data_IF_078015008382
#
_entry.id   IF_078015008382
#
_cell.length_a   1.000
_cell.length_b   1.000
_cell.length_c   1.000
_cell.angle_alpha   90.00
_cell.angle_beta   90.00
_cell.angle_gamma   90.00
#
_symmetry.space_group_name_H-M   'P 1'
#
loop_
_entity.id
_entity.type
_entity.pdbx_description
1 polymer ?
#
# COMPACT_ATOMS: atom_id res chain seq x y z
N UNK A 1 19.79 31.95 -31.53
CA UNK A 1 18.57 32.45 -30.35
C UNK A 1 17.36 32.40 -31.16
N UNK A 2 16.47 32.08 -31.04
CA UNK A 2 15.02 32.25 -31.67
C UNK A 2 14.51 31.64 -30.03
N UNK A 3 13.37 32.43 -29.61
CA UNK A 3 12.46 31.78 -28.43
C UNK A 3 11.29 30.50 -28.67
N UNK A 4 11.30 29.67 -28.18
CA UNK A 4 10.30 28.60 -27.55
C UNK A 4 9.30 28.80 -26.77
N UNK A 5 8.40 29.38 -27.05
CA UNK A 5 7.23 29.69 -26.57
C UNK A 5 5.87 28.99 -27.35
N UNK A 6 4.93 27.89 -26.88
CA UNK A 6 4.23 27.17 -27.09
C UNK A 6 4.30 25.42 -27.40
N UNK A 7 4.64 25.14 -26.39
CA UNK A 7 4.15 23.30 -26.70
C UNK A 7 4.00 23.07 -24.67
N UNK A 8 2.69 23.76 -24.26
CA UNK A 8 2.05 23.05 -23.02
C UNK A 8 0.93 23.50 -23.46
N UNK A 9 0.17 22.72 -24.41
CA UNK A 9 -1.19 22.18 -24.13
C UNK A 9 -1.47 21.28 -25.18
N UNK A 10 -1.84 20.12 -24.53
CA UNK A 10 -2.11 19.21 -25.24
C UNK A 10 -1.79 17.74 -24.54
N UNK A 11 -2.17 17.46 -22.87
CA UNK A 11 -2.54 16.68 -22.61
C UNK A 11 -4.04 16.68 -21.54
N UNK A 12 -4.56 17.67 -22.18
CA UNK A 12 -6.18 17.51 -21.95
C UNK A 12 -7.29 16.54 -22.83
N UNK A 13 -7.04 15.29 -23.02
CA UNK A 13 -7.60 14.60 -23.54
C UNK A 13 -8.61 14.03 -23.26
N UNK A 14 -9.74 14.33 -23.32
CA UNK A 14 -10.99 13.87 -23.45
C UNK A 14 -11.20 12.10 -22.52
N UNK A 15 -11.42 12.43 -21.61
CA UNK A 15 -12.01 11.08 -20.85
C UNK A 15 -13.06 10.65 -21.26
N UNK A 16 -13.30 9.61 -22.19
CA UNK A 16 -14.62 8.59 -23.02
C UNK A 16 -15.44 8.79 -22.27
N UNK A 17 -16.44 8.53 -21.80
CA UNK A 17 -17.77 8.15 -20.94
C UNK A 17 -17.99 6.66 -21.37
N UNK A 18 -16.92 6.13 -21.87
CA UNK A 18 -17.06 4.64 -21.79
C UNK A 18 -16.03 4.11 -20.66
N UNK A 19 -14.85 5.22 -20.98
CA UNK A 19 -13.75 4.76 -19.84
C UNK A 19 -13.86 4.85 -18.10
N UNK A 20 -14.97 6.06 -17.78
CA UNK A 20 -15.53 6.32 -16.70
C UNK A 20 -16.44 5.57 -16.12
N UNK A 21 -17.27 5.04 -16.82
CA UNK A 21 -18.47 3.70 -16.96
C UNK A 21 -17.56 2.67 -16.01
N UNK A 22 -16.75 2.56 -16.69
CA UNK A 22 -15.38 1.40 -16.47
C UNK A 22 -15.26 1.10 -14.99
N UNK A 23 -14.35 2.69 -14.76
CA UNK A 23 -14.15 2.79 -13.66
C UNK A 23 -14.92 2.72 -12.67
N UNK A 24 -16.19 3.26 -12.58
CA UNK A 24 -17.32 3.51 -11.85
C UNK A 24 -18.11 1.95 -11.41
N UNK A 25 -17.64 1.37 -12.44
CA UNK A 25 -17.95 -0.20 -12.69
C UNK A 25 -16.66 -1.28 -11.69
N UNK A 26 -15.53 -0.56 -11.48
CA UNK A 26 -14.97 -1.53 -11.11
C UNK A 26 -14.47 -0.89 -9.44
N UNK A 27 -14.40 0.33 -9.40
CA UNK A 27 -14.86 1.12 -7.50
C UNK A 27 -16.45 0.45 -7.40
N UNK A 28 -17.64 0.38 -8.23
CA UNK A 28 -18.41 -0.28 -7.43
C UNK A 28 -18.55 -1.43 -7.77
N UNK A 29 -17.85 -2.33 -7.88
CA UNK A 29 -17.64 -3.97 -8.49
C UNK A 29 -16.77 -4.19 -7.17
N UNK A 30 -15.43 -3.47 -7.00
CA UNK A 30 -14.39 -4.15 -5.87
C UNK A 30 -15.19 -3.67 -4.74
N UNK A 31 -15.90 -2.56 -4.71
CA UNK A 31 -16.74 -1.85 -3.30
C UNK A 31 -18.40 -1.95 -3.05
N UNK A 32 -19.01 -3.00 -4.11
CA UNK A 32 -20.37 -3.38 -4.01
C UNK A 32 -20.32 -4.44 -3.03
N UNK A 33 -18.46 -5.63 -4.10
CA UNK A 33 -18.28 -6.62 -3.08
C UNK A 33 -17.91 -6.30 -2.02
N UNK A 34 -17.45 -5.27 -1.74
CA UNK A 34 -17.74 -4.21 -0.03
C UNK A 34 -18.26 -4.32 1.12
N UNK A 35 -19.19 -3.38 0.02
CA UNK A 35 -20.49 -3.13 0.95
C UNK A 35 -21.80 -4.05 0.64
N UNK A 36 -21.64 -4.83 -0.09
CA UNK A 36 -23.27 -5.49 -0.14
C UNK A 36 -23.58 -6.06 1.26
N UNK A 37 -22.52 -6.66 1.99
CA UNK A 37 -22.90 -7.26 3.18
C UNK A 37 -23.06 -6.48 4.38
N UNK A 38 -22.30 -5.13 4.70
CA UNK A 38 -22.60 -4.13 5.27
C UNK A 38 -23.88 -3.94 5.68
N UNK A 39 -24.57 -3.92 4.81
CA UNK A 39 -26.45 -3.84 5.35
C UNK A 39 -26.91 -5.16 6.11
N UNK A 40 -26.52 -6.27 6.35
CA UNK A 40 -27.28 -6.95 7.05
C UNK A 40 -26.56 -7.11 8.14
N UNK A 41 -26.61 -6.62 9.15
CA UNK A 41 -26.39 -6.89 10.74
C UNK A 41 -27.67 -7.37 10.90
N UNK A 42 -27.47 -8.17 12.19
CA UNK A 42 -27.95 -9.90 12.69
C UNK A 42 -29.42 -10.37 13.04
N UNK A 43 -30.33 -11.01 12.23
CA UNK A 43 -30.97 -11.99 13.17
C UNK A 43 -30.93 -12.99 13.25
N UNK A 44 -31.03 -12.81 14.01
CA UNK A 44 -30.71 -14.78 14.82
C UNK A 44 -31.29 -15.78 13.94
N UNK A 45 -31.03 -16.40 13.67
CA UNK A 45 -31.65 -17.81 13.15
C UNK A 45 -31.11 -19.23 13.86
N UNK A 46 -31.11 -19.78 14.14
CA UNK A 46 -30.51 -21.08 14.60
C UNK A 46 -30.26 -22.21 13.63
N UNK A 47 -29.15 -22.15 13.49
CA UNK A 47 -28.89 -24.54 12.55
C UNK A 47 -27.94 -24.46 13.81
N UNK A 48 -27.78 -25.16 14.89
CA UNK A 48 -26.53 -26.06 15.31
C UNK A 48 -26.31 -27.10 14.74
N UNK A 49 -25.45 -27.30 13.88
CA UNK A 49 -24.45 -28.64 14.41
C UNK A 49 -23.34 -28.76 14.58
N UNK A 50 -22.34 -29.82 15.33
CA UNK A 50 -21.28 -29.74 15.27
C UNK A 50 -20.52 -30.44 14.28
N UNK A 51 -19.17 -29.75 14.71
CA UNK A 51 -18.20 -30.63 14.20
C UNK A 51 -17.38 -29.82 12.88
N UNK A 52 -15.97 -29.77 12.56
CA UNK A 52 -15.09 -29.04 11.68
C UNK A 52 -14.78 -27.74 11.57
N UNK A 53 -14.76 -27.10 12.45
CA UNK A 53 -15.01 -25.30 12.71
C UNK A 53 -13.34 -25.14 12.72
N UNK A 54 -12.32 -25.58 11.87
CA UNK A 54 -10.96 -24.50 11.54
C UNK A 54 -11.00 -24.08 10.06
N UNK A 55 -10.13 -23.03 10.27
CA UNK A 55 -9.61 -22.64 8.89
C UNK A 55 -10.44 -22.68 7.23
N UNK A 56 -11.61 -21.92 7.39
CA UNK A 56 -12.22 -21.26 6.29
C UNK A 56 -12.05 -19.68 7.11
N UNK A 57 -11.13 -19.31 7.14
CA UNK A 57 -11.13 -17.51 6.92
C UNK A 57 -11.82 -17.18 5.67
N UNK A 58 -12.81 -16.71 5.77
CA UNK A 58 -13.59 -16.88 4.52
C UNK A 58 -12.69 -15.97 3.38
N UNK A 59 -12.18 -16.21 2.27
CA UNK A 59 -11.50 -16.07 1.41
C UNK A 59 -12.19 -14.60 0.50
N UNK A 60 -13.71 -14.79 0.45
CA UNK A 60 -13.96 -13.45 0.69
C UNK A 60 -13.85 -12.35 1.12
N UNK A 61 -12.97 -12.32 2.42
CA UNK A 61 -12.77 -11.28 3.37
C UNK A 61 -11.21 -10.83 2.79
N UNK A 62 -10.18 -12.12 2.66
CA UNK A 62 -9.13 -11.90 2.52
C UNK A 62 -9.41 -11.06 0.68
N UNK A 63 -9.79 -11.33 -0.01
CA UNK A 63 -10.09 -10.65 -1.04
C UNK A 63 -10.72 -9.25 -0.81
N UNK A 64 -11.63 -8.81 -0.19
CA UNK A 64 -11.73 -7.73 0.39
C UNK A 64 -10.94 -7.08 0.69
N UNK A 65 -10.34 -7.32 1.77
CA UNK A 65 -8.74 -6.51 2.47
C UNK A 65 -7.56 -6.30 1.62
N UNK A 66 -7.47 -7.49 0.48
CA UNK A 66 -6.76 -7.45 -0.46
C UNK A 66 -6.80 -6.27 -1.43
N UNK A 67 -8.21 -6.40 -1.97
CA UNK A 67 -8.47 -5.46 -2.64
C UNK A 67 -8.29 -4.04 -2.14
N UNK A 68 -8.50 -3.33 -1.17
CA UNK A 68 -8.75 -2.76 -0.12
C UNK A 68 -7.07 -1.99 -0.13
N UNK A 69 -6.30 -2.59 0.86
CA UNK A 69 -4.81 -2.78 0.64
C UNK A 69 -4.19 -2.17 -0.58
N UNK A 70 -4.69 -3.24 -1.79
CA UNK A 70 -4.00 -2.81 -2.67
C UNK A 70 -4.52 -1.56 -3.40
N UNK A 71 -5.70 -1.34 -3.47
CA UNK A 71 -6.39 0.03 -4.06
C UNK A 71 -5.84 1.07 -3.20
N UNK A 72 -5.72 1.53 -1.88
CA UNK A 72 -4.64 2.33 -1.31
C UNK A 72 -3.36 2.39 -1.62
N UNK A 73 -2.70 1.58 -1.80
CA UNK A 73 -1.55 0.95 -2.80
C UNK A 73 -0.88 1.85 -3.54
N UNK A 74 -1.83 1.37 -4.57
CA UNK A 74 -2.32 1.98 -5.96
C UNK A 74 -2.35 2.85 -5.82
N UNK A 75 -3.12 3.75 -5.70
CA UNK A 75 -3.74 5.21 -5.34
C UNK A 75 -2.59 6.13 -4.72
N UNK A 76 -2.03 5.53 -4.09
CA UNK A 76 -0.45 6.42 -3.79
C UNK A 76 0.17 6.44 -4.30
N UNK A 77 0.53 4.82 -5.05
CA UNK A 77 1.83 4.82 -5.70
C UNK A 77 1.98 5.39 -6.96
N UNK A 78 0.24 5.35 -7.62
CA UNK A 78 0.35 5.71 -9.30
C UNK A 78 -0.86 6.83 -9.20
N UNK A 79 -1.01 7.35 -8.75
CA UNK A 79 -1.83 8.53 -8.54
C UNK A 79 -1.07 9.52 -8.18
N UNK A 80 -2.04 10.44 -8.91
CA UNK A 80 -1.04 12.23 -9.00
C UNK A 80 -1.89 12.82 -7.63
N UNK A 81 -0.87 13.36 -6.63
CA UNK A 81 -1.17 13.86 -5.74
C UNK A 81 -1.69 15.29 -6.45
N UNK A 82 -2.91 15.35 -6.25
CA UNK A 82 -3.68 16.91 -7.11
C UNK A 82 -4.06 17.78 -6.51
N UNK A 83 -3.67 17.70 -5.26
CA UNK A 83 -4.12 18.97 -3.66
C UNK A 83 -3.45 17.88 -2.29
N UNK A 84 -2.74 18.68 -1.45
CA UNK A 84 -2.20 18.92 -0.09
C UNK A 84 -2.41 20.10 0.55
N UNK A 85 -3.41 19.77 1.95
CA UNK A 85 -4.22 21.53 2.54
C UNK A 85 -4.14 21.05 4.05
N UNK A 86 -3.79 22.32 4.96
CA UNK A 86 -4.46 21.82 6.35
C UNK A 86 -5.85 22.26 5.98
N UNK A 87 -7.03 21.70 6.79
CA UNK A 87 -8.43 22.30 6.97
C UNK A 87 -8.31 22.44 8.61
N UNK A 88 -9.33 23.62 8.54
CA UNK A 88 -9.62 23.56 10.01
C UNK A 88 -11.27 23.60 10.36
N UNK A 89 -11.94 22.78 9.20
CA UNK A 89 -13.50 22.34 9.58
C UNK A 89 -13.53 21.09 8.64
N UNK A 90 -14.09 20.37 9.15
CA UNK A 90 -14.33 19.21 8.60
C UNK A 90 -15.70 18.91 7.69
N UNK A 91 -16.65 19.99 8.37
CA UNK A 91 -17.61 20.36 7.00
C UNK A 91 -16.92 20.29 5.64
N UNK A 92 -16.09 21.40 5.91
CA UNK A 92 -15.63 22.37 4.72
C UNK A 92 -14.56 21.28 3.72
N UNK A 93 -14.02 20.20 4.54
CA UNK A 93 -13.00 19.49 3.63
C UNK A 93 -13.77 18.14 3.00
N UNK A 94 -14.95 18.20 3.16
CA UNK A 94 -16.22 17.18 2.44
C UNK A 94 -16.66 18.07 1.33
N UNK A 95 -16.72 19.45 1.35
CA UNK A 95 -17.21 19.83 0.02
C UNK A 95 -15.86 20.20 -0.90
N UNK A 96 -14.89 20.72 -0.08
CA UNK A 96 -13.25 20.86 -1.02
C UNK A 96 -13.05 19.72 -1.91
N UNK A 97 -13.00 18.09 -0.95
CA UNK A 97 -13.39 17.12 -1.43
C UNK A 97 -13.80 17.09 -3.02
N UNK A 98 -14.99 17.31 -2.99
CA UNK A 98 -16.28 16.98 -4.37
C UNK A 98 -15.41 17.71 -5.35
N UNK A 99 -15.12 19.31 -4.96
CA UNK A 99 -14.84 19.83 -5.89
C UNK A 99 -13.08 19.65 -6.29
N UNK A 100 -12.35 18.99 -5.61
CA UNK A 100 -11.20 18.69 -5.90
C UNK A 100 -11.29 17.29 -6.87
N UNK A 101 -11.84 16.63 -6.56
CA UNK A 101 -12.38 15.21 -7.34
C UNK A 101 -13.45 15.39 -8.39
N UNK A 102 -13.88 16.68 -9.07
CA UNK A 102 -15.03 16.94 -9.83
C UNK A 102 -14.76 16.08 -10.91
N UNK A 103 -13.83 15.81 -11.33
CA UNK A 103 -13.64 15.59 -12.94
C UNK A 103 -12.61 14.10 -13.04
N UNK A 104 -12.53 14.19 -11.70
CA UNK A 104 -11.26 12.60 -11.72
C UNK A 104 -11.96 11.60 -10.38
N UNK A 105 -11.59 10.45 -10.46
CA UNK A 105 -12.11 9.52 -8.93
C UNK A 105 -10.24 9.92 -8.85
N UNK A 106 -10.53 9.90 -6.78
CA UNK A 106 -9.29 10.25 -5.67
C UNK A 106 -9.89 9.11 -4.81
N UNK A 107 -8.39 9.00 -4.29
CA UNK A 107 -8.58 8.99 -2.68
C UNK A 107 -8.00 10.06 -2.30
N UNK A 108 -7.71 10.31 -0.88
CA UNK A 108 -8.07 11.43 -0.01
C UNK A 108 -7.55 10.53 1.71
N UNK A 109 -6.26 10.77 1.77
CA UNK A 109 -5.62 10.75 2.78
C UNK A 109 -5.77 11.82 3.79
N UNK A 110 -6.79 11.35 4.93
CA UNK A 110 -6.81 12.30 6.21
C UNK A 110 -6.12 12.18 7.36
N UNK A 111 -5.20 12.95 7.84
CA UNK A 111 -4.60 13.18 9.28
C UNK A 111 -5.05 14.08 10.11
N UNK A 112 -5.18 13.73 11.17
CA UNK A 112 -5.88 14.90 12.51
C UNK A 112 -5.72 14.38 13.99
N UNK A 113 -4.52 14.95 14.13
CA UNK A 113 -4.71 14.25 15.64
C UNK A 113 -4.37 12.68 15.30
N UNK A 114 -5.06 11.80 16.52
CA UNK A 114 -5.23 10.78 16.52
C UNK A 114 -6.45 9.71 15.04
N UNK A 115 -6.98 10.63 14.35
CA UNK A 115 -7.53 10.32 12.84
C UNK A 115 -6.69 10.17 11.90
N UNK A 116 -6.43 9.12 11.53
CA UNK A 116 -6.44 8.71 10.00
C UNK A 116 -7.54 7.78 9.27
N UNK A 117 -7.74 8.42 7.98
CA UNK A 117 -8.51 7.98 7.02
C UNK A 117 -8.20 7.74 5.98
N UNK A 118 -9.02 7.03 5.23
CA UNK A 118 -8.84 7.04 3.31
C UNK A 118 -10.78 7.19 3.04
N UNK A 119 -10.52 8.61 2.18
CA UNK A 119 -11.72 8.69 1.66
C UNK A 119 -11.82 8.63 0.19
N UNK A 120 -12.24 7.27 -0.50
CA UNK A 120 -12.84 7.54 -1.93
C UNK A 120 -13.66 8.52 -2.59
N UNK A 121 -13.58 8.98 -3.15
CA UNK A 121 -13.97 10.21 -4.05
C UNK A 121 -14.72 9.55 -5.90
N UNK A 122 -15.36 9.72 -6.41
CA UNK A 122 -15.80 9.62 -7.79
C UNK A 122 -16.77 10.45 -8.14
N UNK A 123 -16.63 11.73 -8.74
CA UNK A 123 -17.28 12.77 -9.64
C UNK A 123 -18.13 13.13 -8.42
N UNK A 124 -17.64 13.88 -7.57
CA UNK A 124 -18.41 14.81 -6.86
C UNK A 124 -19.06 13.67 -5.73
N UNK A 125 -18.94 12.36 -5.50
CA UNK A 125 -19.57 11.80 -4.25
C UNK A 125 -18.46 10.89 -3.65
N UNK A 126 -18.61 10.94 -2.69
CA UNK A 126 -18.03 10.24 -1.49
C UNK A 126 -18.50 8.84 -1.70
N UNK A 127 -17.85 7.47 -2.39
CA UNK A 127 -18.22 6.21 -2.52
C UNK A 127 -17.87 5.61 -1.33
N UNK A 128 -16.64 5.70 -0.54
CA UNK A 128 -16.35 4.95 0.89
C UNK A 128 -15.71 5.80 1.32
N UNK A 129 -15.42 5.55 2.97
CA UNK A 129 -14.83 6.02 3.71
C UNK A 129 -14.58 5.40 5.33
N UNK A 130 -12.89 5.03 5.48
CA UNK A 130 -12.63 4.69 6.76
C UNK A 130 -11.66 5.89 7.54
N UNK A 131 -12.04 5.59 8.70
CA UNK A 131 -11.33 6.16 9.69
C UNK A 131 -10.25 5.08 10.21
N UNK A 132 -9.14 5.25 10.91
CA UNK A 132 -8.49 4.60 12.31
C UNK A 132 -8.78 5.52 13.42
N UNK A 133 -9.76 5.55 14.59
CA UNK A 133 -9.42 6.78 15.59
C UNK A 133 -8.97 5.62 17.04
N UNK A 134 -7.94 6.71 17.54
CA UNK A 134 -7.15 5.77 17.96
C UNK A 134 -7.29 4.47 18.56
N UNK A 135 -7.23 3.73 17.34
CA UNK A 135 -6.86 2.43 17.24
C UNK A 135 -8.55 1.44 16.87
N UNK A 136 -9.53 1.78 16.78
CA UNK A 136 -10.68 1.58 16.34
C UNK A 136 -10.94 2.13 14.75
N UNK A 137 -11.59 1.33 14.08
CA UNK A 137 -11.56 0.78 12.84
C UNK A 137 -13.35 1.42 12.55
N UNK A 138 -13.58 2.99 12.04
CA UNK A 138 -14.82 3.44 11.84
C UNK A 138 -14.70 3.13 9.93
N UNK A 139 -16.32 2.68 9.41
CA UNK A 139 -16.50 2.97 7.78
C UNK A 139 -17.67 3.39 7.96
N UNK A 140 -17.73 3.75 6.62
CA UNK A 140 -18.97 4.27 6.38
C UNK A 140 -19.46 5.37 6.36
N UNK A 141 -20.88 5.26 7.02
CA UNK A 141 -21.57 6.66 7.26
C UNK A 141 -20.80 7.07 9.13
N UNK A 142 -20.32 5.92 10.02
CA UNK A 142 -19.54 6.13 11.28
C UNK A 142 -18.79 6.85 10.81
N UNK A 143 -17.27 6.55 9.91
CA UNK A 143 -16.41 7.23 9.66
C UNK A 143 -16.96 8.63 8.78
N UNK A 144 -17.79 9.01 8.08
CA UNK A 144 -18.17 10.90 7.61
C UNK A 144 -18.56 11.55 8.36
N UNK A 145 -19.37 10.74 9.34
CA UNK A 145 -19.76 11.63 10.68
C UNK A 145 -18.70 12.15 11.63
N UNK A 146 -17.66 11.38 11.91
CA UNK A 146 -16.10 11.03 12.65
C UNK A 146 -15.53 12.34 11.72
N UNK A 147 -15.38 12.54 10.84
CA UNK A 147 -14.70 13.54 9.29
C UNK A 147 -15.54 14.46 9.57
N UNK A 148 -16.65 15.29 10.27
CA UNK A 148 -17.84 16.20 10.03
C UNK A 148 -16.92 16.85 11.66
N UNK A 149 -17.08 15.87 12.79
CA UNK A 149 -16.64 16.31 14.00
C UNK A 149 -15.11 16.64 13.57
N UNK A 150 -14.21 16.71 12.89
CA UNK A 150 -12.73 17.09 12.79
C UNK A 150 -12.62 18.64 12.55
N UNK A 151 -12.38 19.11 14.05
CA UNK A 151 -12.14 20.17 13.84
C UNK A 151 -10.94 21.06 13.25
N UNK A 152 -9.45 19.92 13.01
CA UNK A 152 -8.59 20.67 12.16
C UNK A 152 -7.92 19.39 11.62
N UNK A 153 -6.92 19.32 10.31
CA UNK A 153 -6.00 18.65 10.20
C UNK A 153 -5.63 18.42 9.14
N UNK A 154 -5.45 17.56 8.25
CA UNK A 154 -4.36 17.52 7.02
C UNK A 154 -4.81 16.74 6.07
N UNK A 155 -4.87 17.02 4.52
CA UNK A 155 -5.39 16.16 3.54
C UNK A 155 -4.43 16.12 2.61
N UNK A 156 -4.41 14.89 1.91
CA UNK A 156 -3.97 14.53 0.51
C UNK A 156 -4.84 13.91 0.22
N UNK A 157 -4.73 14.50 -1.35
CA UNK A 157 -5.88 14.12 -2.13
C UNK A 157 -4.79 13.60 -3.75
N UNK A 158 -5.00 12.19 -4.13
CA UNK A 158 -4.26 11.47 -4.97
C UNK A 158 -5.48 11.00 -6.26
N UNK A 159 -5.25 11.68 -7.34
CA UNK A 159 -6.07 11.47 -7.97
C UNK A 159 -5.74 10.06 -9.06
N UNK A 160 -6.54 9.25 -9.58
CA UNK A 160 -6.23 8.16 -10.32
C UNK A 160 -6.56 8.23 -11.65
N UNK A 161 -5.00 7.64 -12.14
CA UNK A 161 -4.54 7.53 -13.75
C UNK A 161 -6.01 6.65 -14.18
N UNK A 162 -7.14 6.48 -15.12
CA UNK A 162 -7.83 5.73 -15.43
C UNK A 162 -7.64 4.85 -16.35
N UNK A 163 -6.36 4.68 -16.75
CA UNK A 163 -5.75 3.46 -17.39
C UNK A 163 -5.55 2.74 -16.70
N UNK A 164 -4.61 3.50 -15.67
CA UNK A 164 -4.59 2.19 -13.93
C UNK A 164 -5.48 1.93 -13.62
N UNK A 165 -6.86 2.19 -13.64
CA UNK A 165 -7.83 1.88 -12.94
C UNK A 165 -8.60 0.78 -14.05
N UNK A 166 -8.46 1.28 -14.83
CA UNK A 166 -8.60 -0.16 -16.00
C UNK A 166 -8.09 -1.29 -16.05
N UNK A 167 -6.97 -1.15 -16.25
CA UNK A 167 -5.87 -2.13 -15.73
C UNK A 167 -5.80 -2.71 -14.74
N UNK A 168 -6.03 -2.20 -13.47
CA UNK A 168 -6.40 -2.88 -12.18
C UNK A 168 -7.47 -3.49 -12.51
N UNK A 169 -9.02 -3.09 -12.92
CA UNK A 169 -10.24 -3.91 -13.11
C UNK A 169 -9.37 -5.01 -13.48
N UNK A 170 -9.01 -5.47 -14.99
CA UNK A 170 -9.06 -6.44 -15.50
C UNK A 170 -7.88 -7.50 -15.17
N UNK A 171 -7.11 -6.98 -14.11
CA UNK A 171 -6.29 -7.96 -13.30
C UNK A 171 -7.12 -8.67 -12.07
N UNK A 172 -8.13 -7.42 -11.53
CA UNK A 172 -8.85 -7.89 -9.93
C UNK A 172 -10.02 -9.23 -10.56
N UNK A 173 -10.62 -8.73 -11.47
CA UNK A 173 -11.42 -10.15 -11.96
C UNK A 173 -10.43 -11.64 -12.12
N UNK A 174 -9.52 -11.10 -13.01
CA UNK A 174 -8.33 -12.31 -13.11
C UNK A 174 -8.08 -12.98 -11.69
N UNK A 175 -7.41 -12.12 -10.86
CA UNK A 175 -7.31 -12.81 -9.33
C UNK A 175 -8.36 -12.90 -8.93
N UNK A 176 -9.51 -12.55 -8.98
CA UNK A 176 -10.90 -13.14 -8.26
C UNK A 176 -11.37 -14.63 -8.79
N UNK A 177 -10.55 -14.80 -9.91
CA UNK A 177 -11.02 -16.15 -10.26
C UNK A 177 -10.03 -17.25 -10.36
N UNK A 178 -8.68 -16.69 -9.92
CA UNK A 178 -7.95 -18.10 -9.10
C UNK A 178 -7.84 -17.69 -8.29
N UNK A 179 -8.34 -16.80 -7.03
CA UNK A 179 -8.27 -17.29 -5.79
C UNK A 179 -9.69 -18.16 -5.29
N UNK A 180 -10.36 -18.21 -6.69
CA UNK A 180 -11.33 -19.46 -6.54
C UNK A 180 -11.12 -20.61 -7.39
N UNK A 181 -10.11 -20.62 -7.62
CA UNK A 181 -9.64 -22.33 -8.25
C UNK A 181 -9.51 -23.23 -7.11
N UNK A 182 -9.10 -24.05 -7.01
CA UNK A 182 -8.73 -25.33 -6.75
C UNK A 182 -6.87 -25.53 -6.44
N UNK A 183 -6.19 -24.07 -7.08
CA UNK A 183 -4.98 -24.32 -7.09
C UNK A 183 -4.29 -24.31 -5.67
N UNK A 184 -3.19 -24.38 -5.17
CA UNK A 184 -2.18 -24.48 -4.20
C UNK A 184 -2.21 -23.09 -3.59
N UNK A 185 -2.46 -22.80 -2.16
CA UNK A 185 -2.55 -21.36 -1.69
C UNK A 185 -1.50 -20.66 -2.23
N UNK A 186 -0.22 -21.48 -2.19
CA UNK A 186 1.44 -20.71 -2.55
C UNK A 186 1.32 -20.51 -4.36
N UNK A 187 -0.09 -20.83 -4.75
CA UNK A 187 0.25 -20.26 -6.76
C UNK A 187 -0.54 -18.89 -6.23
N UNK A 188 -1.45 -18.89 -5.80
CA UNK A 188 -2.75 -18.13 -5.42
C UNK A 188 -1.96 -16.56 -4.99
N UNK A 189 -1.18 -16.64 -3.87
CA UNK A 189 -0.67 -16.06 -2.95
C UNK A 189 0.85 -15.05 -4.04
N UNK A 190 1.66 -16.29 -4.79
CA UNK A 190 2.59 -15.63 -5.82
C UNK A 190 1.68 -15.12 -7.06
N UNK A 191 0.84 -15.30 -7.72
CA UNK A 191 -0.19 -14.90 -8.70
C UNK A 191 -0.14 -13.67 -7.92
N UNK A 192 -0.98 -13.16 -6.80
CA UNK A 192 -1.43 -12.06 -6.04
C UNK A 192 -0.26 -11.34 -6.40
N UNK A 193 0.60 -11.61 -5.96
CA UNK A 193 1.86 -11.12 -5.06
C UNK A 193 2.27 -10.28 -6.31
N UNK A 194 2.35 -11.46 -7.49
CA UNK A 194 3.35 -11.01 -9.07
C UNK A 194 2.13 -9.80 -9.59
N UNK A 195 0.60 -9.36 -9.70
CA UNK A 195 0.30 -9.23 -10.36
C UNK A 195 0.54 -7.52 -9.45
N UNK A 196 0.45 -7.60 -8.43
CA UNK A 196 0.53 -6.53 -7.62
C UNK A 196 1.83 -5.60 -8.14
N UNK A 197 2.84 -6.54 -7.59
CA UNK A 197 4.30 -6.08 -8.14
C UNK A 197 4.22 -5.39 -9.89
N UNK A 198 3.54 -6.09 -10.55
CA UNK A 198 3.38 -5.19 -11.69
C UNK A 198 2.19 -4.05 -11.61
N UNK A 199 1.40 -4.17 -10.96
CA UNK A 199 0.21 -2.82 -11.13
C UNK A 199 1.31 -1.86 -10.45
N UNK A 200 2.53 -1.92 -9.60
CA UNK A 200 2.87 -0.77 -8.83
C UNK A 200 4.11 -0.61 -9.54
N UNK A 201 4.60 -0.71 -10.78
CA UNK A 201 5.80 -0.75 -11.70
C UNK A 201 7.09 -1.38 -10.75
N UNK A 202 6.98 -2.11 -9.65
CA UNK A 202 8.33 -2.47 -9.15
C UNK A 202 8.70 -3.57 -10.25
N UNK A 203 9.83 -3.48 -10.73
CA UNK A 203 10.74 -4.43 -11.66
C UNK A 203 11.04 -5.87 -11.32
N UNK A 204 10.15 -6.38 -10.54
CA UNK A 204 10.59 -7.75 -9.73
C UNK A 204 9.67 -8.97 -9.62
N UNK A 205 9.51 -9.98 -9.68
CA UNK A 205 8.60 -10.79 -9.72
C UNK A 205 8.91 -12.14 -8.75
N UNK A 206 7.71 -12.68 -8.23
CA UNK A 206 8.42 -14.25 -7.30
C UNK A 206 8.08 -15.19 -8.61
N UNK A 207 9.43 -16.07 -8.32
CA UNK A 207 9.46 -17.33 -9.43
C UNK A 207 9.15 -18.19 -8.76
N UNK A 208 9.23 -18.42 -7.30
CA UNK A 208 8.65 -19.54 -6.63
C UNK A 208 8.60 -19.15 -5.30
N UNK A 209 7.36 -19.57 -4.34
CA UNK A 209 7.20 -19.63 -3.12
C UNK A 209 6.46 -21.20 -2.68
N UNK A 210 7.42 -21.42 -1.51
CA UNK A 210 6.85 -22.84 -1.06
C UNK A 210 6.79 -22.39 0.72
N UNK A 211 5.59 -23.10 1.25
CA UNK A 211 5.31 -23.64 2.47
C UNK A 211 6.18 -24.36 3.32
N UNK A 212 7.21 -24.14 4.24
CA UNK A 212 8.20 -25.29 5.00
C UNK A 212 7.83 -25.35 6.72
N UNK A 213 7.51 -26.47 6.95
CA UNK A 213 7.43 -26.32 8.79
C UNK A 213 6.02 -25.83 9.29
N UNK A 214 4.88 -26.11 8.47
CA UNK A 214 3.67 -25.90 8.85
C UNK A 214 3.63 -24.08 8.68
N UNK A 215 4.03 -23.71 7.71
CA UNK A 215 3.80 -22.31 7.02
C UNK A 215 5.19 -21.57 8.29
N UNK A 216 5.20 -21.75 9.59
CA UNK A 216 6.28 -21.11 10.13
C UNK A 216 7.61 -20.48 9.21
N UNK A 217 8.08 -21.09 8.10
CA UNK A 217 9.02 -20.51 7.57
C UNK A 217 8.60 -20.51 6.16
N UNK A 218 9.10 -19.45 5.53
CA UNK A 218 8.73 -19.35 4.22
C UNK A 218 9.94 -19.32 3.21
N UNK A 219 9.29 -19.93 2.20
CA UNK A 219 10.79 -19.81 1.04
C UNK A 219 10.53 -18.95 -0.08
N UNK A 220 11.31 -18.19 -0.78
CA UNK A 220 11.11 -17.40 -1.61
C UNK A 220 11.74 -17.19 -2.88
N UNK A 221 11.88 -17.44 -4.21
CA UNK A 221 12.81 -17.04 -5.21
C UNK A 221 12.50 -15.81 -5.85
N UNK A 222 13.24 -14.72 -5.89
CA UNK A 222 12.43 -13.58 -6.31
C UNK A 222 13.35 -12.57 -7.24
N UNK A 223 13.07 -12.49 -8.73
CA UNK A 223 14.10 -11.91 -9.50
C UNK A 223 13.40 -10.38 -9.69
N UNK A 224 14.65 -9.51 -9.64
CA UNK A 224 14.52 -7.73 -10.20
C UNK A 224 15.45 -7.61 -11.19
N UNK A 225 14.75 -6.87 -11.94
CA UNK A 225 15.34 -6.43 -13.19
C UNK A 225 16.04 -4.69 -12.50
N UNK A 226 17.23 -4.57 -12.86
CA UNK A 226 18.29 -3.18 -12.31
C UNK A 226 18.29 -2.51 -11.30
N UNK A 227 17.41 -2.63 -10.25
CA UNK A 227 17.17 -2.24 -9.04
C UNK A 227 16.73 -3.19 -7.70
N UNK A 228 17.57 -3.36 -7.15
CA UNK A 228 17.44 -4.58 -5.91
C UNK A 228 16.21 -4.02 -4.80
N UNK A 229 15.15 -4.25 -5.38
CA UNK A 229 13.72 -4.16 -4.67
C UNK A 229 13.48 -5.42 -3.80
N UNK A 230 13.54 -6.26 -3.61
CA UNK A 230 13.47 -7.16 -3.00
C UNK A 230 13.56 -7.50 -1.61
N UNK A 231 13.96 -6.85 -0.84
CA UNK A 231 13.39 -6.28 0.69
C UNK A 231 12.17 -6.23 0.64
N UNK A 232 11.59 -4.88 -0.36
CA UNK A 232 10.56 -4.28 -0.39
C UNK A 232 9.60 -5.26 -0.95
N UNK A 233 9.87 -6.10 -1.99
CA UNK A 233 9.13 -7.08 -2.25
C UNK A 233 8.53 -7.98 -1.43
N UNK A 234 9.53 -8.42 -0.31
CA UNK A 234 9.12 -9.12 0.99
C UNK A 234 8.38 -8.92 1.60
N UNK A 235 8.39 -7.42 1.55
CA UNK A 235 7.57 -6.82 2.74
C UNK A 235 6.00 -6.67 1.97
N UNK A 236 5.88 -6.56 0.92
CA UNK A 236 4.74 -7.06 0.25
C UNK A 236 4.05 -8.07 0.48
N UNK A 237 4.79 -8.83 0.25
CA UNK A 237 4.21 -10.29 0.42
C UNK A 237 4.04 -10.88 1.97
N UNK A 238 4.86 -10.22 2.66
CA UNK A 238 4.07 -10.75 4.12
C UNK A 238 3.14 -9.78 4.57
N UNK A 239 2.64 -8.69 3.96
CA UNK A 239 0.90 -8.00 3.94
C UNK A 239 0.13 -9.30 3.12
N UNK A 240 0.68 -9.80 2.20
CA UNK A 240 -0.45 -10.68 1.76
C UNK A 240 -0.57 -12.22 1.97
N UNK A 241 0.77 -12.54 3.16
CA UNK A 241 0.61 -13.72 3.56
C UNK A 241 -0.39 -13.49 5.19
N UNK A 242 -0.15 -12.04 6.26
CA UNK A 242 -1.24 -11.62 7.08
C UNK A 242 -2.88 -11.68 6.27
N UNK A 243 -2.97 -11.59 5.20
CA UNK A 243 -4.51 -11.47 5.15
C UNK A 243 -4.95 -12.96 4.32
N UNK A 244 -3.74 -13.97 4.43
CA UNK A 244 -3.95 -15.60 4.11
C UNK A 244 -4.21 -15.96 5.70
N UNK A 245 -4.08 -15.19 6.94
CA UNK A 245 -3.73 -15.54 7.87
C UNK A 245 -2.53 -16.85 8.36
N UNK A 246 -1.10 -16.47 7.34
CA UNK A 246 0.29 -17.05 7.37
C UNK A 246 1.03 -16.38 8.02
N UNK A 247 1.39 -16.49 9.13
CA UNK A 247 2.52 -15.72 10.39
C UNK A 247 3.97 -16.49 10.07
N UNK A 248 4.84 -16.18 9.52
CA UNK A 248 5.52 -16.68 9.54
C UNK A 248 6.93 -16.21 10.04
N UNK A 249 8.05 -16.76 11.26
CA UNK A 249 8.46 -16.00 12.18
C UNK A 249 9.79 -16.02 11.08
N UNK A 250 10.21 -16.85 9.89
CA UNK A 250 11.30 -16.33 8.95
C UNK A 250 11.01 -16.25 7.56
N UNK A 251 11.54 -15.84 6.93
CA UNK A 251 11.23 -15.63 5.40
C UNK A 251 12.62 -15.96 4.78
N UNK A 252 12.96 -16.82 3.97
CA UNK A 252 14.24 -17.22 3.68
C UNK A 252 14.18 -17.10 1.99
N UNK A 253 15.23 -16.23 1.34
CA UNK A 253 14.76 -15.75 0.18
C UNK A 253 15.77 -15.63 -0.78
N UNK A 254 15.56 -16.08 -1.79
CA UNK A 254 16.63 -16.03 -3.14
C UNK A 254 16.53 -15.00 -3.91
N UNK A 255 17.61 -14.35 -4.44
CA UNK A 255 17.63 -12.55 -5.05
C UNK A 255 18.21 -13.12 -6.21
N UNK A 256 17.61 -13.14 -7.55
CA UNK A 256 18.68 -12.95 -9.16
C UNK A 256 18.11 -11.74 -9.44
N UNK A 257 19.23 -10.53 -9.43
CA UNK A 257 19.39 -9.04 -9.73
C UNK A 257 19.62 -9.57 -11.41
N UNK A 258 19.59 -9.03 -12.12
CA UNK A 258 19.70 -8.53 -13.76
C UNK A 258 19.84 -7.07 -13.92
N UNK A 259 21.02 -6.88 -14.08
CA UNK A 259 21.29 -5.24 -14.45
C UNK A 259 22.02 -5.17 -16.02
N UNK A 260 21.77 -4.29 -16.33
CA UNK A 260 22.63 -3.79 -17.55
C UNK A 260 23.65 -3.05 -17.19
N UNK A 261 25.01 -3.82 -17.54
CA UNK A 261 26.23 -2.84 -17.06
C UNK A 261 27.29 -3.06 -18.81
N UNK A 262 27.27 -1.89 -18.97
CA UNK A 262 27.97 -1.30 -20.10
C UNK A 262 27.04 -2.11 -21.38
N UNK A 263 25.99 -2.42 -21.33
CA UNK A 263 25.46 -2.76 -22.58
C UNK A 263 25.22 -4.29 -22.72
N UNK A 264 25.55 -5.28 -21.56
CA UNK A 264 25.74 -6.42 -21.12
C UNK A 264 24.86 -7.02 -20.10
N UNK A 265 23.74 -7.54 -20.30
CA UNK A 265 23.27 -8.29 -19.22
C UNK A 265 24.19 -9.08 -18.06
N UNK A 266 24.39 -8.72 -16.50
CA UNK A 266 24.56 -9.27 -15.46
C UNK A 266 23.51 -9.96 -14.94
N UNK A 267 24.11 -10.73 -14.31
CA UNK A 267 23.06 -11.59 -12.90
C UNK A 267 24.06 -11.88 -12.06
N UNK A 268 23.38 -11.67 -10.44
CA UNK A 268 24.05 -11.24 -9.45
C UNK A 268 22.89 -12.63 -8.63
N UNK A 269 23.05 -13.90 -8.21
CA UNK A 269 22.34 -14.29 -7.13
C UNK A 269 22.70 -14.17 -5.37
N UNK A 270 22.15 -13.98 -5.01
CA UNK A 270 22.61 -14.02 -3.23
C UNK A 270 20.95 -14.44 -2.85
N UNK A 271 21.55 -15.56 -1.73
CA UNK A 271 20.38 -16.08 -0.49
C UNK A 271 20.84 -14.81 0.60
N UNK A 272 19.37 -14.66 1.25
CA UNK A 272 19.38 -13.59 2.59
C UNK A 272 18.20 -14.28 3.38
N UNK A 273 17.71 -13.81 4.41
CA UNK A 273 16.93 -14.51 5.17
C UNK A 273 16.28 -12.75 5.78
N UNK A 274 15.04 -13.15 6.11
CA UNK A 274 13.90 -12.17 7.49
C UNK A 274 13.30 -12.91 8.35
N UNK A 275 13.77 -12.21 9.60
CA UNK A 275 13.52 -12.60 10.83
C UNK A 275 12.29 -12.17 11.26
N UNK A 276 10.89 -12.35 11.82
CA UNK A 276 9.81 -11.95 12.03
C UNK A 276 9.49 -12.14 13.84
N UNK A 277 11.04 -11.77 14.96
CA UNK A 277 10.73 -12.52 16.10
C UNK A 277 9.42 -12.18 17.08
N UNK A 278 8.91 -11.30 16.84
CA UNK A 278 7.33 -10.84 17.38
C UNK A 278 6.54 -9.86 16.44
N UNK A 279 5.90 -9.60 17.15
CA UNK A 279 4.35 -9.09 16.47
C UNK A 279 4.89 -7.41 16.33
N UNK A 280 5.90 -6.89 17.20
CA UNK A 280 6.10 -5.68 17.04
C UNK A 280 6.34 -5.25 15.55
N UNK A 281 8.23 -6.17 15.76
CA UNK A 281 8.60 -6.54 14.04
C UNK A 281 7.57 -6.47 13.22
N UNK A 282 6.80 -7.87 13.20
CA UNK A 282 6.09 -8.06 11.77
C UNK A 282 5.31 -6.67 11.51
N UNK A 283 4.70 -5.93 12.55
CA UNK A 283 3.85 -4.59 12.41
C UNK A 283 4.76 -3.75 11.81
N UNK A 284 5.75 -3.58 11.99
CA UNK A 284 7.21 -2.31 11.63
C UNK A 284 7.28 -2.67 10.23
N UNK A 285 7.63 -4.12 9.72
CA UNK A 285 7.68 -4.66 8.29
C UNK A 285 5.92 -4.52 7.25
N UNK A 286 5.16 -4.49 7.90
CA UNK A 286 3.57 -4.61 7.10
C UNK A 286 3.49 -2.92 7.10
N UNK A 287 3.75 -2.05 7.79
CA UNK A 287 3.30 -0.90 7.81
C UNK A 287 4.60 -0.33 7.03
N UNK A 288 5.80 -0.23 7.14
CA UNK A 288 6.97 0.46 6.76
C UNK A 288 6.64 0.35 5.02
N UNK A 289 6.43 -0.44 4.05
CA UNK A 289 6.26 -0.17 2.34
C UNK A 289 4.91 0.33 2.80
N UNK A 290 3.88 0.58 2.90
CA UNK A 290 2.90 1.55 2.52
C UNK A 290 3.54 3.03 2.83
N UNK A 291 3.97 3.54 4.12
CA UNK A 291 4.43 4.49 4.31
C UNK A 291 5.28 5.33 3.56
N UNK A 292 6.26 4.47 2.76
CA UNK A 292 7.31 5.50 2.10
C UNK A 292 6.71 5.19 0.53
N UNK A 293 6.04 4.09 0.06
CA UNK A 293 5.04 4.61 -1.03
C UNK A 293 4.06 5.47 -1.14
N UNK A 294 4.19 5.87 0.18
CA UNK A 294 3.01 7.23 0.57
C UNK A 294 3.94 8.33 -0.15
N UNK A 295 4.86 8.51 -0.32
CA UNK A 295 5.89 9.40 -0.96
C UNK A 295 6.56 9.25 -2.23
N UNK A 296 6.28 8.09 -2.59
CA UNK A 296 6.83 7.84 -3.78
C UNK A 296 8.66 7.34 -3.24
N UNK A 297 8.38 6.67 -2.46
CA UNK A 297 9.56 6.03 -1.90
C UNK A 297 9.49 4.19 -1.27
N UNK A 298 11.02 3.87 -1.98
CA UNK A 298 11.06 1.74 -1.68
C UNK A 298 11.87 1.79 -0.80
N UNK A 299 11.32 0.43 0.19
CA UNK A 299 12.62 0.41 1.24
C UNK A 299 13.51 -0.38 1.00
N UNK A 300 15.01 -0.21 1.29
CA UNK A 300 16.60 -0.23 0.07
C UNK A 300 16.83 -1.61 1.37
N UNK A 301 17.10 -1.15 2.81
CA UNK A 301 17.24 -2.17 4.16
C UNK A 301 16.39 -1.29 5.32
N UNK A 302 16.14 -2.28 6.60
CA UNK A 302 16.13 -1.45 7.69
C UNK A 302 16.75 -2.63 8.35
N UNK A 303 17.35 -1.93 9.82
CA UNK A 303 17.70 -2.37 11.20
C UNK A 303 16.95 -2.02 12.20
N UNK A 304 16.33 -2.91 12.79
CA UNK A 304 16.11 -2.51 14.03
C UNK A 304 16.70 -3.24 15.34
N UNK A 305 16.95 -2.03 16.11
CA UNK A 305 17.92 -1.94 17.11
C UNK A 305 16.63 -2.32 18.50
N UNK A 306 16.94 -2.74 19.34
CA UNK A 306 15.82 -2.67 20.63
C UNK A 306 17.16 -2.17 21.78
N UNK A 307 17.13 -1.40 22.67
CA UNK A 307 18.23 -1.02 23.63
C UNK A 307 17.33 -0.49 24.82
N UNK A 308 17.58 -0.92 25.58
CA UNK A 308 17.09 -0.24 27.20
C UNK A 308 15.24 0.12 26.87
N UNK A 309 14.68 -0.43 26.00
CA UNK A 309 13.44 -1.08 25.95
C UNK A 309 12.82 0.26 25.31
N UNK A 310 13.86 0.60 23.96
CA UNK A 310 13.67 1.58 23.25
C UNK A 310 14.11 0.92 21.38
N UNK A 311 13.21 1.28 21.09
CA UNK A 311 12.90 0.48 19.66
C UNK A 311 13.53 1.42 18.48
N UNK A 312 15.08 1.54 18.04
CA UNK A 312 15.29 2.24 16.74
C UNK A 312 15.88 1.40 15.51
N UNK A 313 14.80 2.27 14.85
CA UNK A 313 14.99 1.86 13.20
C UNK A 313 16.05 2.37 12.18
N UNK A 314 16.40 1.95 12.00
CA UNK A 314 17.44 2.69 10.68
C UNK A 314 16.95 2.12 9.51
N UNK A 315 16.45 2.80 8.70
CA UNK A 315 16.03 2.90 7.63
C UNK A 315 16.49 3.49 6.43
N UNK A 316 16.99 2.60 5.24
CA UNK A 316 17.41 2.88 4.00
C UNK A 316 16.68 2.95 3.03
N UNK A 317 16.53 4.07 2.49
CA UNK A 317 15.18 4.24 1.21
C UNK A 317 15.70 4.64 -0.18
N UNK A 318 14.93 4.23 -1.32
CA UNK A 318 15.65 5.42 -2.37
C UNK A 318 14.44 6.95 -1.83
N UNK A 319 15.32 7.67 -2.88
CA UNK A 319 14.48 8.96 -2.90
C UNK A 319 13.54 8.95 -2.84
N UNK A 320 11.97 10.22 -1.88
CA UNK A 320 10.89 10.27 -2.76
C UNK A 320 10.86 11.09 -4.16
N UNK A 321 9.34 10.67 -4.97
CA UNK A 321 9.65 11.45 -5.89
C UNK A 321 9.22 12.88 -5.55
N UNK A 322 9.28 13.29 -4.37
CA UNK A 322 8.51 14.77 -4.10
C UNK A 322 10.14 14.91 -3.01
N UNK A 323 10.45 16.29 -3.11
CA UNK A 323 11.28 16.87 -2.91
C UNK A 323 11.06 16.89 -0.98
N UNK A 324 10.72 15.83 -0.48
CA UNK A 324 10.42 15.50 1.29
C UNK A 324 12.25 15.32 1.66
N UNK A 325 12.46 16.29 2.55
CA UNK A 325 13.33 16.05 3.65
C UNK A 325 13.97 14.70 4.41
N UNK A 326 14.56 14.00 4.49
CA UNK A 326 14.44 12.69 5.10
C UNK A 326 14.48 12.62 6.69
N UNK A 327 14.30 14.10 7.19
CA UNK A 327 13.51 14.48 8.45
C UNK A 327 12.16 14.29 8.50
N UNK A 328 11.51 15.25 7.50
CA UNK A 328 10.10 14.70 7.48
C UNK A 328 9.82 13.79 7.25
N UNK A 329 10.01 12.66 6.85
CA UNK A 329 9.78 10.91 6.09
C UNK A 329 10.56 10.41 7.65
N UNK A 330 11.45 10.33 8.61
CA UNK A 330 11.37 10.16 9.51
C UNK A 330 10.28 10.30 10.53
N UNK A 331 9.76 11.76 10.91
CA UNK A 331 8.70 12.61 11.52
C UNK A 331 7.58 11.54 10.96
N UNK A 332 7.34 11.27 9.86
CA UNK A 332 5.97 10.85 9.35
C UNK A 332 6.26 8.94 9.40
N UNK A 333 7.51 8.07 9.56
CA UNK A 333 7.01 7.12 9.76
C UNK A 333 7.01 7.22 11.50
N UNK A 334 7.70 8.22 12.55
CA UNK A 334 7.28 7.80 13.46
C UNK A 334 5.97 8.13 14.36
N UNK A 335 5.29 8.99 13.24
CA UNK A 335 4.02 9.36 13.85
C UNK A 335 3.10 8.07 13.56
N UNK A 336 3.40 7.05 12.29
CA UNK A 336 2.45 5.93 11.91
C UNK A 336 2.73 5.28 12.88
N UNK A 337 3.89 4.82 13.46
CA UNK A 337 4.42 3.65 13.98
C UNK A 337 4.83 3.70 15.77
N UNK A 338 4.95 5.29 16.26
CA UNK A 338 4.67 5.48 17.63
C UNK A 338 3.22 5.31 18.72
N UNK A 339 2.23 4.84 17.50
CA UNK A 339 1.05 4.70 18.12
C UNK A 339 1.20 3.00 18.98
N UNK A 340 1.65 2.53 18.27
CA UNK A 340 1.81 0.86 18.48
C UNK A 340 4.05 0.70 19.33
N UNK A 341 4.36 1.42 19.34
CA UNK A 341 5.61 1.50 20.21
C UNK A 341 5.97 2.78 21.05
N UNK A 342 5.72 3.05 21.87
CA UNK A 342 6.38 3.58 23.24
C UNK A 342 7.44 4.37 23.10
N UNK A 343 8.35 3.79 22.82
CA UNK A 343 9.73 4.63 22.74
C UNK A 343 10.46 3.83 21.27
N UNK A 344 9.95 4.70 20.29
CA UNK A 344 10.32 4.89 18.92
C UNK A 344 11.77 5.95 19.15
N UNK A 345 12.31 5.53 18.04
CA UNK A 345 13.02 6.48 17.32
C UNK A 345 13.37 6.32 15.53
N UNK A 346 13.21 7.01 14.81
CA UNK A 346 13.55 6.73 13.63
C UNK A 346 14.36 7.32 12.70
N UNK A 347 15.50 6.98 12.15
CA UNK A 347 16.89 7.41 11.46
C UNK A 347 16.79 7.22 9.71
N UNK A 348 16.33 7.74 9.15
CA UNK A 348 16.23 7.72 7.57
C UNK A 348 17.29 8.28 6.78
N UNK A 349 17.83 7.10 5.66
CA UNK A 349 18.83 7.62 4.81
C UNK A 349 18.20 6.96 3.79
N UNK A 350 18.39 8.50 2.75
CA UNK A 350 18.35 8.43 1.33
C UNK A 350 19.49 7.93 0.20
N UNK A 351 19.59 7.10 -0.46
CA UNK A 351 20.79 6.70 -1.07
C UNK A 351 20.41 7.95 -3.26
N UNK A 352 20.88 8.60 -3.10
CA UNK A 352 20.99 9.34 -4.70
C UNK A 352 21.91 8.66 -5.49
N UNK A 353 21.96 8.05 -6.27
CA UNK A 353 22.08 7.34 -7.42
C UNK A 353 22.71 8.89 -8.50
N UNK A 354 24.20 9.61 -8.46
CA UNK A 354 24.69 10.64 -9.24
C UNK A 354 25.58 9.99 -10.03
N UNK A 355 26.34 10.89 -10.67
CA UNK A 355 26.78 10.46 -12.19
C UNK A 355 28.83 9.90 -11.01
N UNK A 356 28.62 10.97 -9.96
CA UNK A 356 30.38 10.53 -9.27
C UNK A 356 30.02 9.47 -8.12
N UNK A 357 28.79 8.49 -8.36
CA UNK A 357 28.30 7.52 -6.92
C UNK A 357 27.37 7.85 -6.16
N UNK A 358 26.56 7.26 -5.43
CA UNK A 358 25.72 6.93 -4.45
C UNK A 358 26.16 8.34 -3.82
N UNK A 359 25.18 9.03 -3.05
CA UNK A 359 25.13 10.63 -2.02
C UNK A 359 24.11 10.18 -1.11
N UNK A 360 24.47 9.82 0.49
CA UNK A 360 23.86 9.75 1.28
C UNK A 360 23.14 10.57 2.11
N UNK A 361 21.79 10.95 1.77
CA UNK A 361 21.89 12.16 3.15
C UNK A 361 20.69 11.54 4.17
N UNK A 362 20.68 11.91 5.57
CA UNK A 362 20.08 11.53 6.35
C UNK A 362 19.44 12.42 7.29
N UNK A 363 18.44 11.99 8.27
CA UNK A 363 17.23 12.63 8.69
C UNK A 363 17.01 11.81 10.18
N UNK A 364 16.12 11.97 11.22
CA UNK A 364 15.83 11.55 12.54
C UNK A 364 14.53 12.32 12.79
N UNK A 365 13.97 11.60 13.67
CA UNK A 365 12.79 11.82 14.62
C UNK A 365 12.48 10.92 15.51
N UNK A 366 12.23 11.72 16.90
CA UNK A 366 12.77 10.96 18.43
C UNK A 366 12.22 9.55 18.55
#
# INVERSE_FOLDING_TARGET
MPHLQGRESLLADTISSGSLILVQSAIAKIYNWAIIQYTNKPGFGNTGYHGDQVMIVNIDVASRVLNRILLKYLSVSRGSLIARRAFTNGGELLTYLKDTCRNTTCIALVHAGNVNGEIYVTQEDIMASYLEVGGEQLNGINALNKLKELNNGYIEVYSFNPQVISYIHRHIDTLIKEVRSEAKTSDKIMTSMNTVLRLIDIPCYIDELEFMNGEEIVYVDVACNDEDLTLYTILILLRLLDIYSIAPSVINYSVRLKTLEQGIIREKIAKKYLEIPDEITRMIYIELPMILASVGSHLLNIEIKRQRGKIILNIESTPPIFTMEPNELASRIYNALSRYISKLEVNVEYTLKTPVGPVKTRGKAP
#
